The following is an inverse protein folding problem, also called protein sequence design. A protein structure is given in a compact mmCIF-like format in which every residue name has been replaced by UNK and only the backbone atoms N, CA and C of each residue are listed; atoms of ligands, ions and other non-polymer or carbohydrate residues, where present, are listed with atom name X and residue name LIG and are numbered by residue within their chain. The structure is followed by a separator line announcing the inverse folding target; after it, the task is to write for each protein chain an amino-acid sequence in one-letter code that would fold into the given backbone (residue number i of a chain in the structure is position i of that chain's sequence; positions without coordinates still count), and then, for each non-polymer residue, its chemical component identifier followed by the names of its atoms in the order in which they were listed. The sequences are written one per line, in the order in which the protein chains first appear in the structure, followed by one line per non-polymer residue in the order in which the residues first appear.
data_IF_544891897528
#
_entry.id   IF_544891897528
#
_cell.length_a   1.000
_cell.length_b   1.000
_cell.length_c   1.000
_cell.angle_alpha   90.00
_cell.angle_beta   90.00
_cell.angle_gamma   90.00
#
_symmetry.space_group_name_H-M   'P 1'
#
loop_
_entity.id
_entity.type
_entity.pdbx_description
1 polymer ?
#
# COMPACT_ATOMS: atom_id res chain seq x y z
N UNK A 1 -17.67 48.27 32.25
CA UNK A 1 -17.57 46.58 32.27
C UNK A 1 -17.44 46.04 30.79
N UNK A 2 -16.17 46.10 30.74
CA UNK A 2 -15.87 45.61 29.41
C UNK A 2 -15.99 43.77 29.44
N UNK A 3 -16.98 43.37 28.78
CA UNK A 3 -16.58 41.75 28.33
C UNK A 3 -15.67 41.57 27.60
N UNK A 4 -14.91 40.41 28.39
CA UNK A 4 -14.20 39.69 27.83
C UNK A 4 -14.88 38.85 27.07
N UNK A 5 -14.64 38.58 25.21
CA UNK A 5 -14.56 38.26 24.67
C UNK A 5 -14.18 36.56 25.25
N UNK A 6 -14.56 35.90 25.16
CA UNK A 6 -14.77 34.45 24.92
C UNK A 6 -13.54 33.91 23.97
N UNK A 7 -12.79 32.60 24.44
CA UNK A 7 -11.64 32.41 23.06
C UNK A 7 -12.20 32.01 21.87
N UNK A 8 -11.99 32.15 20.72
CA UNK A 8 -12.62 31.66 19.50
C UNK A 8 -12.44 30.47 19.38
N UNK A 9 -13.93 29.35 19.18
CA UNK A 9 -13.26 27.86 18.86
C UNK A 9 -12.31 27.95 17.80
N UNK A 10 -11.51 27.21 18.16
CA UNK A 10 -10.36 26.66 17.47
C UNK A 10 -10.93 26.11 15.97
N UNK A 11 -10.05 26.46 14.77
CA UNK A 11 -11.15 26.37 13.37
C UNK A 11 -10.14 24.55 13.50
N UNK A 12 -10.60 23.67 13.99
CA UNK A 12 -10.22 22.40 13.80
C UNK A 12 -10.14 21.81 12.05
N UNK A 13 -8.99 22.71 11.42
CA UNK A 13 -8.83 21.49 10.27
C UNK A 13 -9.26 20.39 10.24
N UNK A 14 -10.01 20.06 10.10
CA UNK A 14 -10.25 18.54 9.63
C UNK A 14 -9.43 18.17 8.21
N UNK A 15 -8.14 18.01 8.16
CA UNK A 15 -7.09 17.57 7.18
C UNK A 15 -7.87 16.49 6.68
N UNK A 16 -7.79 16.00 5.18
CA UNK A 16 -7.98 14.87 4.76
C UNK A 16 -6.83 13.72 5.03
N UNK A 17 -6.48 12.58 6.28
CA UNK A 17 -5.46 12.07 6.28
C UNK A 17 -4.71 11.01 6.24
N UNK A 18 -3.89 10.61 5.72
CA UNK A 18 -3.66 9.29 5.04
C UNK A 18 -2.57 8.61 6.40
N UNK A 19 -2.99 7.75 6.54
CA UNK A 19 -2.35 5.97 7.61
C UNK A 19 -1.29 6.00 6.44
N UNK A 20 -0.09 5.60 7.18
CA UNK A 20 1.19 5.15 6.81
C UNK A 20 1.36 3.74 7.85
N UNK A 21 1.21 2.76 7.89
CA UNK A 21 1.43 1.43 8.45
C UNK A 21 3.01 0.89 8.51
N UNK A 22 3.53 0.87 9.19
CA UNK A 22 5.06 1.06 9.27
C UNK A 22 5.20 -0.72 9.36
N UNK A 23 5.72 -1.47 8.90
CA UNK A 23 5.69 -2.97 8.54
C UNK A 23 7.05 -3.08 8.72
N UNK A 24 8.34 -1.83 9.39
CA UNK A 24 9.61 -2.36 9.15
C UNK A 24 10.36 -1.85 8.29
N UNK A 25 9.82 -1.33 7.12
CA UNK A 25 10.50 -0.99 5.49
C UNK A 25 11.64 0.36 6.03
N UNK A 26 12.61 0.11 5.70
CA UNK A 26 13.71 1.63 4.92
C UNK A 26 13.39 1.99 4.85
N UNK A 27 12.58 2.47 3.83
CA UNK A 27 11.72 3.17 3.11
C UNK A 27 10.81 3.91 3.08
N UNK A 28 9.81 3.74 4.23
CA UNK A 28 8.63 4.30 4.82
C UNK A 28 8.72 5.27 5.15
N UNK A 29 9.68 5.92 5.69
CA UNK A 29 9.94 7.44 5.57
C UNK A 29 10.60 8.25 4.47
N UNK A 30 10.52 7.86 3.37
CA UNK A 30 10.73 7.79 1.40
C UNK A 30 9.46 8.21 1.26
N UNK A 31 8.37 7.16 1.46
CA UNK A 31 6.87 7.13 1.04
C UNK A 31 6.09 8.16 1.78
N UNK A 32 6.40 8.10 3.05
CA UNK A 32 5.82 9.26 3.61
C UNK A 32 6.22 10.84 2.87
N UNK A 33 7.51 11.37 2.58
CA UNK A 33 7.68 12.28 2.70
C UNK A 33 7.12 12.53 0.62
N UNK A 34 7.14 11.51 -0.10
CA UNK A 34 6.76 11.80 -1.29
C UNK A 34 4.97 12.21 -1.45
N UNK A 35 4.42 11.26 -0.45
CA UNK A 35 2.77 11.66 0.16
C UNK A 35 3.08 13.40 0.34
N UNK A 36 3.88 13.87 1.38
CA UNK A 36 3.69 15.17 1.88
C UNK A 36 4.17 16.30 0.69
N UNK A 37 5.02 15.63 0.05
CA UNK A 37 5.57 16.54 -1.62
C UNK A 37 4.11 16.67 -2.56
N UNK A 38 3.19 15.97 -2.28
CA UNK A 38 2.42 15.97 -2.95
C UNK A 38 1.37 17.07 -2.53
N UNK A 39 1.63 17.52 -1.21
CA UNK A 39 0.77 18.40 -0.29
C UNK A 39 -0.36 17.53 0.68
N UNK A 40 -0.65 16.29 0.70
CA UNK A 40 -1.13 15.38 1.31
C UNK A 40 -0.89 15.19 2.79
N UNK A 41 -1.24 15.76 3.67
CA UNK A 41 -0.91 15.24 5.00
C UNK A 41 -1.11 13.69 5.27
N UNK A 42 0.12 13.00 5.77
CA UNK A 42 -0.08 11.80 6.59
C UNK A 42 1.04 11.26 7.73
N UNK A 43 0.20 10.56 8.67
CA UNK A 43 1.53 10.20 9.61
C UNK A 43 1.60 8.69 9.02
N UNK A 44 2.79 8.38 10.34
CA UNK A 44 3.72 7.23 10.37
C UNK A 44 3.08 6.16 11.20
N UNK A 45 2.37 5.28 11.33
CA UNK A 45 2.34 4.58 13.02
C UNK A 45 2.77 2.69 12.36
N UNK A 46 2.91 2.63 13.76
CA UNK A 46 3.03 0.67 13.61
C UNK A 46 1.96 0.13 13.15
N UNK A 47 2.51 -1.12 12.37
CA UNK A 47 1.52 -2.18 11.71
C UNK A 47 0.81 -2.43 13.11
N UNK A 48 1.64 -2.74 13.81
CA UNK A 48 0.27 -3.42 15.28
C UNK A 48 -0.51 -2.29 16.14
N UNK A 49 -0.95 -1.02 15.12
CA UNK A 49 -1.93 -0.51 16.11
C UNK A 49 -3.07 -1.26 16.39
N UNK A 50 -4.60 -0.48 17.64
CA UNK A 50 -5.64 -1.28 17.58
C UNK A 50 -6.75 -0.86 16.67
N UNK A 51 -7.72 -1.57 16.13
CA UNK A 51 -9.01 -1.57 15.48
C UNK A 51 -9.11 -0.05 15.88
N UNK A 52 -9.40 0.28 16.88
CA UNK A 52 -9.93 1.08 17.55
C UNK A 52 -9.21 2.58 17.19
N UNK A 53 -8.11 2.73 17.25
CA UNK A 53 -6.68 3.39 16.97
C UNK A 53 -7.25 4.01 15.01
N UNK A 54 -7.36 3.21 14.48
CA UNK A 54 -7.72 2.97 13.14
C UNK A 54 -9.17 3.65 12.62
N UNK A 55 -9.60 3.63 13.46
CA UNK A 55 -11.30 4.26 13.60
C UNK A 55 -11.43 5.30 13.82
N UNK A 56 -10.97 5.84 15.13
CA UNK A 56 -10.32 7.22 15.52
C UNK A 56 -9.79 7.82 14.72
N UNK A 57 -8.65 7.36 13.96
CA UNK A 57 -7.69 8.02 13.06
C UNK A 57 -8.70 8.66 11.88
N UNK A 58 -9.72 7.80 11.61
CA UNK A 58 -10.68 8.27 10.55
C UNK A 58 -9.58 8.63 9.08
N UNK A 59 -8.75 7.75 8.46
CA UNK A 59 -7.85 8.13 7.26
C UNK A 59 -8.89 7.90 6.15
N UNK A 60 -8.66 9.00 5.20
CA UNK A 60 -8.81 8.93 3.72
C UNK A 60 -8.66 7.65 2.86
N UNK A 61 -7.48 7.47 3.37
CA UNK A 61 -6.45 6.09 2.61
C UNK A 61 -5.39 5.61 3.46
N UNK A 62 -4.96 4.69 3.48
CA UNK A 62 -3.85 3.65 4.15
C UNK A 62 -2.83 3.02 3.22
N UNK A 63 -2.17 3.61 3.35
CA UNK A 63 -0.85 2.82 2.73
C UNK A 63 -0.19 1.67 3.95
N UNK A 64 0.40 0.29 3.28
CA UNK A 64 0.83 -0.55 4.23
C UNK A 64 2.45 -0.60 3.65
N UNK A 65 3.08 -0.38 4.60
CA UNK A 65 4.86 -0.53 3.81
C UNK A 65 5.37 -1.61 3.86
N UNK A 66 6.47 -2.07 3.27
CA UNK A 66 7.37 -3.04 2.69
C UNK A 66 7.68 -3.46 4.44
N UNK A 67 8.58 -4.86 4.49
CA UNK A 67 9.54 -5.22 5.52
C UNK A 67 10.34 -5.95 5.16
N UNK A 68 11.25 -6.08 6.10
CA UNK A 68 12.26 -7.46 5.90
C UNK A 68 12.04 -8.59 6.12
N UNK A 69 10.97 -8.81 6.78
CA UNK A 69 10.42 -9.74 7.24
C UNK A 69 9.51 -10.59 5.74
N UNK A 70 9.22 -12.24 5.94
CA UNK A 70 8.42 -12.80 5.20
C UNK A 70 7.08 -12.87 6.04
N UNK A 71 6.06 -13.25 5.33
CA UNK A 71 4.90 -13.52 5.55
C UNK A 71 4.91 -14.84 6.10
N UNK A 72 5.35 -15.84 5.46
CA UNK A 72 5.60 -17.21 6.41
C UNK A 72 6.20 -17.58 7.49
N UNK A 73 6.84 -16.45 8.00
CA UNK A 73 7.04 -17.06 9.43
C UNK A 73 6.12 -16.91 10.65
N UNK A 74 6.23 -17.34 12.00
CA UNK A 74 5.19 -17.74 12.80
C UNK A 74 5.04 -16.88 13.56
N UNK A 75 6.02 -15.26 13.50
CA UNK A 75 5.42 -13.96 14.01
C UNK A 75 5.31 -12.77 12.57
N UNK A 76 4.17 -13.51 12.12
CA UNK A 76 4.00 -12.30 11.06
C UNK A 76 3.28 -11.44 11.49
N UNK A 77 3.58 -10.18 11.04
CA UNK A 77 3.12 -9.05 11.18
C UNK A 77 1.70 -8.99 10.56
N UNK A 78 0.59 -8.28 10.48
CA UNK A 78 -0.53 -8.41 9.88
C UNK A 78 -0.85 -6.79 10.23
N UNK A 79 -1.75 -6.82 9.30
CA UNK A 79 -2.33 -4.98 9.84
C UNK A 79 -3.72 -5.09 10.60
N UNK A 80 -4.30 -4.21 10.97
CA UNK A 80 -5.47 -4.11 11.85
C UNK A 80 -6.63 -4.52 10.79
N UNK A 81 -7.71 -5.31 11.39
CA UNK A 81 -9.34 -5.51 10.97
C UNK A 81 -10.05 -4.17 10.32
N UNK A 82 -9.57 -3.42 11.11
CA UNK A 82 -10.13 -2.17 10.42
C UNK A 82 -9.55 -1.18 9.64
N UNK A 83 -8.34 -1.69 9.39
CA UNK A 83 -8.09 -1.57 8.07
C UNK A 83 -8.82 -1.80 6.95
N UNK A 84 -9.13 -3.23 6.74
CA UNK A 84 -9.97 -3.51 5.36
C UNK A 84 -11.64 -3.47 5.50
N UNK A 85 -11.83 -2.79 6.96
CA UNK A 85 -13.25 -1.96 7.21
C UNK A 85 -13.54 -0.66 6.79
N UNK A 86 -12.39 -0.12 6.49
CA UNK A 86 -12.20 1.74 6.93
C UNK A 86 -12.97 1.93 5.67
N UNK A 87 -13.55 0.94 4.78
CA UNK A 87 -13.66 1.51 3.38
C UNK A 87 -13.42 2.68 2.39
N UNK A 88 -12.21 2.94 2.65
CA UNK A 88 -11.30 3.62 2.01
C UNK A 88 -10.22 3.03 1.17
N UNK A 89 -9.60 3.98 0.04
CA UNK A 89 -8.45 3.27 -0.69
C UNK A 89 -7.01 2.76 0.30
N UNK A 90 -6.84 1.40 0.30
CA UNK A 90 -5.53 0.87 0.60
C UNK A 90 -4.38 0.69 -0.56
N UNK A 91 -3.73 1.17 -0.29
CA UNK A 91 -2.25 0.91 -1.25
C UNK A 91 -1.19 -0.49 -0.31
N UNK A 92 -1.20 -1.57 -0.84
CA UNK A 92 0.11 -1.93 0.17
C UNK A 92 1.03 -2.40 -1.17
N UNK A 93 2.51 -2.16 -0.45
CA UNK A 93 3.96 -2.11 -1.25
C UNK A 93 4.51 -3.47 -0.66
N UNK A 94 5.13 -4.19 -1.22
CA UNK A 94 5.43 -5.28 -1.25
C UNK A 94 4.99 -6.12 0.02
N UNK A 95 5.90 -6.70 1.33
CA UNK A 95 5.02 -6.66 2.05
C UNK A 95 3.89 -6.40 2.59
N UNK A 96 3.54 -5.43 2.49
CA UNK A 96 1.83 -4.63 2.31
C UNK A 96 1.17 -4.94 1.32
N UNK A 97 1.72 -5.59 0.23
CA UNK A 97 0.89 -6.54 -0.71
C UNK A 97 0.30 -7.93 -0.34
N UNK A 98 1.77 -8.53 -0.13
CA UNK A 98 1.56 -9.72 0.70
C UNK A 98 0.30 -9.98 1.78
N UNK A 99 0.83 -9.09 3.12
CA UNK A 99 -0.02 -9.19 4.25
C UNK A 99 -1.41 -8.83 3.06
N UNK A 100 -1.85 -7.78 2.69
CA UNK A 100 -2.92 -7.75 1.86
C UNK A 100 -3.51 -9.02 1.52
N UNK A 101 -2.65 -9.88 0.38
CA UNK A 101 -3.35 -11.07 0.08
C UNK A 101 -3.32 -12.00 0.91
N UNK A 102 -2.55 -11.94 2.03
CA UNK A 102 -3.16 -13.11 2.90
C UNK A 102 -4.22 -13.12 4.10
N UNK A 103 -4.39 -11.95 4.35
CA UNK A 103 -5.55 -11.57 5.35
C UNK A 103 -6.92 -11.20 3.91
N UNK A 104 -7.14 -11.32 2.99
CA UNK A 104 -8.04 -10.78 2.08
C UNK A 104 -8.42 -12.19 1.44
N UNK A 105 -8.21 -13.29 1.61
CA UNK A 105 -8.16 -14.90 0.99
C UNK A 105 -7.11 -15.18 0.15
N UNK A 106 -6.54 -14.57 -0.44
CA UNK A 106 -5.24 -14.77 -1.44
C UNK A 106 -4.31 -15.69 -0.74
N UNK A 107 -2.98 -16.11 -1.53
CA UNK A 107 -2.16 -17.07 -0.78
C UNK A 107 -1.02 -16.48 -1.48
N UNK A 108 0.34 -16.58 -0.50
CA UNK A 108 1.87 -16.37 -0.58
C UNK A 108 2.56 -17.53 0.11
N UNK A 109 3.38 -17.93 -1.45
CA UNK A 109 4.09 -18.29 -1.04
C UNK A 109 5.63 -18.10 -1.00
N UNK A 110 6.42 -18.94 -0.32
CA UNK A 110 7.90 -18.57 -0.03
C UNK A 110 8.50 -18.75 -1.43
N UNK A 111 9.65 -18.37 -2.53
CA UNK A 111 9.87 -18.53 -3.32
C UNK A 111 11.84 -18.90 -3.44
N UNK A 112 11.99 -19.84 -4.18
CA UNK A 112 13.68 -20.00 -3.93
C UNK A 112 14.23 -18.98 -4.86
N UNK A 113 13.53 -18.18 -6.05
CA UNK A 113 14.23 -16.95 -6.96
C UNK A 113 13.63 -15.76 -6.39
N UNK A 114 14.54 -15.46 -5.68
CA UNK A 114 14.87 -14.17 -4.78
C UNK A 114 14.98 -13.22 -5.76
N UNK A 115 14.31 -11.96 -5.92
CA UNK A 115 14.09 -11.13 -6.86
C UNK A 115 14.97 -9.78 -6.46
N UNK A 116 16.10 -9.52 -6.39
CA UNK A 116 17.10 -7.78 -5.98
C UNK A 116 17.61 -7.62 -7.07
N UNK A 117 17.20 -6.33 -7.51
CA UNK A 117 17.57 -5.72 -9.11
C UNK A 117 16.98 -4.93 -9.56
N UNK A 118 17.29 -4.59 -10.64
CA UNK A 118 16.43 -3.84 -11.78
C UNK A 118 15.87 -4.95 -12.56
N UNK A 119 14.42 -4.35 -12.69
CA UNK A 119 12.98 -5.04 -13.78
C UNK A 119 12.24 -4.42 -14.11
N UNK A 120 11.78 -5.08 -15.91
CA UNK A 120 10.66 -4.25 -16.50
C UNK A 120 9.14 -4.76 -16.26
N UNK A 121 8.53 -4.15 -15.70
CA UNK A 121 7.03 -4.28 -14.75
C UNK A 121 5.83 -4.18 -15.63
N UNK A 122 5.34 -5.11 -16.61
CA UNK A 122 4.57 -4.75 -17.28
C UNK A 122 3.49 -4.64 -16.60
N UNK A 123 3.08 -3.09 -16.92
CA UNK A 123 1.69 -2.90 -16.71
C UNK A 123 0.30 -3.44 -17.26
N UNK A 124 -0.38 -4.30 -16.32
CA UNK A 124 -2.11 -5.23 -17.34
C UNK A 124 -3.02 -4.44 -16.78
N UNK A 125 -3.32 -3.98 -17.81
CA UNK A 125 -5.19 -3.65 -17.84
C UNK A 125 -5.25 -2.07 -16.95
N UNK A 126 -6.17 -1.67 -17.07
CA UNK A 126 -6.20 -0.12 -17.21
C UNK A 126 -6.65 0.09 -15.66
N UNK A 127 -5.83 -0.27 -14.46
CA UNK A 127 -6.06 0.21 -12.48
C UNK A 127 -5.41 1.57 -13.21
N UNK A 128 -6.77 2.70 -12.00
CA UNK A 128 -6.39 3.61 -11.72
C UNK A 128 -4.85 3.95 -11.17
N UNK A 129 -4.15 3.01 -10.60
CA UNK A 129 -2.67 3.99 -9.95
C UNK A 129 -1.88 3.20 -11.29
N UNK A 130 -2.24 2.79 -12.57
CA UNK A 130 -1.15 3.05 -13.49
C UNK A 130 -1.65 4.13 -14.59
N UNK A 131 -2.69 4.58 -14.70
CA UNK A 131 -3.18 5.30 -15.53
C UNK A 131 -1.69 6.64 -15.96
N UNK A 132 -1.74 6.54 -16.75
CA UNK A 132 -0.53 7.73 -17.68
C UNK A 132 0.65 7.48 -17.09
N UNK A 133 1.06 6.04 -16.40
CA UNK A 133 2.21 5.80 -15.45
C UNK A 133 2.98 5.09 -16.58
N UNK A 134 4.04 5.36 -17.27
CA UNK A 134 4.87 4.30 -18.35
C UNK A 134 5.83 4.72 -18.21
N UNK A 135 6.75 3.98 -18.27
CA UNK A 135 8.02 4.35 -18.63
C UNK A 135 8.62 4.26 -20.39
N UNK A 136 7.43 3.21 -20.97
CA UNK A 136 7.93 3.38 -22.46
C UNK A 136 6.40 2.10 -22.51
N UNK A 137 6.76 1.92 -23.75
CA UNK A 137 5.88 1.06 -24.23
C UNK A 137 6.56 0.16 -25.39
N UNK A 138 6.37 -1.07 -25.45
CA UNK A 138 6.66 -2.41 -26.43
C UNK A 138 6.20 -2.11 -27.98
N UNK A 139 6.60 -2.70 -28.69
CA UNK A 139 5.93 -2.84 -30.13
C UNK A 139 4.91 -3.40 -30.43
N UNK A 140 4.37 -4.10 -29.54
CA UNK A 140 2.87 -4.20 -29.47
C UNK A 140 1.72 -3.81 -28.37
N UNK A 141 2.85 -2.68 -28.16
CA UNK A 141 1.77 -1.22 -27.33
C UNK A 141 1.41 -1.91 -25.79
N UNK A 142 2.57 -2.40 -25.38
CA UNK A 142 2.10 -2.87 -23.64
C UNK A 142 3.01 -1.78 -22.76
N UNK A 143 2.39 -1.33 -21.88
CA UNK A 143 3.02 -0.01 -21.04
C UNK A 143 3.74 -0.84 -20.06
N UNK A 144 5.37 -0.13 -19.91
CA UNK A 144 6.27 -1.06 -19.15
C UNK A 144 6.89 -0.08 -18.24
N UNK A 145 7.62 -0.11 -17.14
CA UNK A 145 7.25 -0.04 -15.94
C UNK A 145 9.38 -0.33 -15.49
N UNK A 146 10.06 0.28 -15.36
CA UNK A 146 11.53 0.08 -14.72
C UNK A 146 11.44 0.23 -13.47
N UNK A 147 11.96 -0.63 -12.47
CA UNK A 147 11.95 -0.53 -11.41
C UNK A 147 13.00 -1.71 -10.38
N UNK A 148 13.10 -1.34 -9.66
CA UNK A 148 14.18 -1.62 -8.65
C UNK A 148 13.56 -3.27 -7.58
N UNK A 149 13.49 -4.37 -7.63
CA UNK A 149 13.10 -5.17 -7.01
C UNK A 149 13.74 -5.81 -6.06
N UNK A 150 12.76 -5.96 -4.87
CA UNK A 150 13.26 -6.35 -3.95
C UNK A 150 12.79 -7.21 -2.27
N UNK A 151 11.85 -8.58 -2.86
CA UNK A 151 11.32 -9.40 -2.60
C UNK A 151 11.78 -10.60 -2.65
N UNK A 152 11.46 -11.72 -1.69
CA UNK A 152 11.42 -12.79 -1.24
C UNK A 152 10.33 -13.91 -1.74
N UNK A 153 9.51 -13.00 -0.97
CA UNK A 153 7.91 -14.02 -1.31
C UNK A 153 7.21 -13.72 -2.29
N UNK A 154 5.91 -14.48 -2.85
CA UNK A 154 5.63 -13.69 -4.25
C UNK A 154 3.84 -14.33 -3.84
N UNK A 155 3.43 -13.83 -4.09
CA UNK A 155 1.67 -13.98 -3.94
C UNK A 155 1.24 -14.67 -5.40
N UNK A 156 0.85 -15.88 -4.80
CA UNK A 156 0.63 -17.22 -5.65
C UNK A 156 -0.84 -17.11 -6.33
N UNK A 157 -1.66 -16.67 -5.57
CA UNK A 157 -3.16 -16.87 -5.91
C UNK A 157 -3.55 -15.55 -5.19
N UNK A 158 -4.65 -14.54 -5.70
CA UNK A 158 -5.12 -13.45 -5.62
C UNK A 158 -6.75 -13.35 -4.94
N UNK A 159 -6.31 -12.54 -4.01
CA UNK A 159 -7.75 -12.57 -2.93
C UNK A 159 -9.10 -12.54 -4.29
N UNK A 160 -10.18 -12.91 -3.75
CA UNK A 160 -11.52 -12.65 -4.49
C UNK A 160 -11.72 -11.22 -4.79
N UNK A 161 -12.03 -11.28 -6.13
CA UNK A 161 -12.38 -9.66 -6.83
C UNK A 161 -11.41 -9.08 -7.17
N UNK A 162 -10.23 -9.58 -6.59
CA UNK A 162 -8.85 -8.65 -7.40
C UNK A 162 -8.55 -9.21 -8.60
N UNK A 163 -7.59 -8.11 -9.30
CA UNK A 163 -7.12 -8.25 -10.84
C UNK A 163 -5.83 -8.07 -10.98
N UNK A 164 -5.24 -8.95 -11.88
CA UNK A 164 -3.97 -8.56 -12.26
C UNK A 164 -3.72 -7.54 -12.42
N UNK A 165 -3.06 -6.82 -12.22
CA UNK A 165 -2.23 -5.19 -12.58
C UNK A 165 -0.48 -5.41 -13.01
N UNK A 166 -0.18 -5.83 -12.44
CA UNK A 166 1.44 -5.86 -12.76
C UNK A 166 1.49 -7.20 -12.95
N UNK A 167 3.03 -7.62 -13.94
CA UNK A 167 3.52 -8.75 -13.87
C UNK A 167 4.63 -8.91 -14.28
N UNK A 168 5.60 -9.88 -13.98
CA UNK A 168 7.17 -9.35 -14.76
C UNK A 168 7.27 -11.37 -15.36
N UNK A 169 8.22 -11.36 -16.16
CA UNK A 169 8.57 -13.22 -16.40
C UNK A 169 9.04 -13.84 -15.44
N UNK A 170 9.27 -13.41 -14.02
CA UNK A 170 10.00 -14.00 -13.26
C UNK A 170 8.92 -14.43 -11.59
N UNK A 171 7.65 -12.72 -11.56
CA UNK A 171 6.65 -12.60 -10.59
C UNK A 171 5.35 -12.41 -11.53
N UNK A 172 4.91 -13.79 -11.61
CA UNK A 172 3.15 -13.16 -12.36
C UNK A 172 2.03 -12.59 -11.94
N UNK A 173 2.18 -12.48 -10.33
CA UNK A 173 1.52 -11.43 -9.77
C UNK A 173 2.78 -10.71 -9.26
N UNK A 174 3.01 -9.54 -9.75
CA UNK A 174 3.94 -8.23 -9.50
C UNK A 174 2.79 -6.97 -8.67
N UNK A 175 1.74 -7.05 -9.17
CA UNK A 175 0.62 -5.98 -8.73
C UNK A 175 -0.54 -6.93 -8.79
N UNK A 176 -1.88 -6.34 -8.08
CA UNK A 176 -2.72 -6.39 -8.19
C UNK A 176 -3.67 -5.53 -7.26
N UNK A 177 -4.89 -5.67 -8.41
CA UNK A 177 -6.29 -4.39 -7.78
C UNK A 177 -7.35 -4.85 -7.23
N UNK A 178 -8.29 -4.39 -6.53
CA UNK A 178 -9.56 -4.56 -6.57
C UNK A 178 -10.19 -3.12 -6.49
N UNK A 179 -10.54 -2.47 -7.83
CA UNK A 179 -11.33 -1.44 -8.06
C UNK A 179 -12.08 -0.90 -7.68
N UNK A 180 -13.41 -2.13 -7.14
CA UNK A 180 -14.51 -1.62 -6.60
C UNK A 180 -14.28 -1.34 -5.48
N UNK A 181 -13.28 -1.90 -4.57
CA UNK A 181 -13.04 -1.57 -3.43
C UNK A 181 -12.00 -0.37 -2.85
N UNK A 182 -11.27 0.03 -3.64
CA UNK A 182 -10.25 0.94 -3.90
C UNK A 182 -8.93 0.48 -3.35
#
# INVERSE_FOLDING_TARGET
RFKTAGPAPALVFMHDKRLILDFGSQVTQLSARRVREAQVYCEIHPCDVSDAFVREFAPKGIILSGSHGSTYEDHELRAPQAVWDAGVPVLGICYGMQTMAAQLGGKVEWSDHREFGYAEVRARGLTRLFDGIEDFSTAEGHGMLKVWMSHGDKVTDMPPGFKLMASTPSCAIAGMADEARG
#
